data_IF_079221281343
#
_entry.id   IF_079221281343
#
_cell.length_a   1.000
_cell.length_b   1.000
_cell.length_c   1.000
_cell.angle_alpha   90.00
_cell.angle_beta   90.00
_cell.angle_gamma   90.00
#
_symmetry.space_group_name_H-M   'P 1'
#
loop_
_entity.id
_entity.type
_entity.pdbx_description
1 polymer ?
#
# COMPACT_ATOMS: atom_id res chain seq x y z
N UNK A 1 -16.34 -14.20 26.17
CA UNK A 1 -15.15 -14.74 26.01
C UNK A 1 -14.01 -14.00 26.21
N UNK A 2 -12.95 -14.94 26.62
CA UNK A 2 -11.81 -14.03 27.42
C UNK A 2 -10.58 -13.38 25.87
N UNK A 3 -9.89 -12.56 26.30
CA UNK A 3 -9.47 -11.77 25.28
C UNK A 3 -8.18 -12.46 24.49
N UNK A 4 -7.67 -13.60 25.55
CA UNK A 4 -7.30 -14.57 24.48
C UNK A 4 -7.50 -15.87 23.60
N UNK A 5 -8.79 -15.84 23.80
CA UNK A 5 -9.82 -16.41 22.83
C UNK A 5 -9.79 -15.74 21.22
N UNK A 6 -10.10 -14.60 21.20
CA UNK A 6 -10.39 -13.53 20.26
C UNK A 6 -8.75 -13.35 19.78
N UNK A 7 -7.97 -13.75 20.68
CA UNK A 7 -6.27 -13.65 19.46
C UNK A 7 -6.50 -14.74 18.68
N UNK A 8 -6.39 -16.01 19.15
CA UNK A 8 -6.53 -17.29 18.88
C UNK A 8 -7.21 -16.92 17.53
N UNK A 9 -8.62 -16.71 17.28
CA UNK A 9 -9.29 -17.02 16.23
C UNK A 9 -8.72 -16.23 15.29
N UNK A 10 -7.63 -14.85 15.33
CA UNK A 10 -7.51 -13.83 14.29
C UNK A 10 -5.99 -15.00 13.96
N UNK A 11 -5.31 -15.21 14.84
CA UNK A 11 -4.36 -16.12 14.07
C UNK A 11 -4.74 -17.00 13.32
N UNK A 12 -6.18 -18.03 13.61
CA UNK A 12 -5.94 -18.73 13.23
C UNK A 12 -6.48 -18.71 11.92
N UNK A 13 -7.41 -17.03 11.75
CA UNK A 13 -7.46 -17.04 10.13
C UNK A 13 -6.31 -16.76 9.53
N UNK A 14 -5.53 -16.65 9.64
CA UNK A 14 -4.28 -16.04 8.89
C UNK A 14 -3.59 -17.24 7.86
N UNK A 15 -4.23 -18.75 7.92
CA UNK A 15 -3.64 -19.39 7.26
C UNK A 15 -5.06 -20.84 7.47
N UNK A 16 -4.70 -21.38 6.24
CA UNK A 16 -5.76 -21.94 6.00
C UNK A 16 -5.93 -23.15 7.19
N UNK A 17 -4.21 -23.76 7.15
CA UNK A 17 -3.88 -25.09 8.20
C UNK A 17 -4.26 -24.72 9.21
N UNK A 18 -4.24 -23.43 9.82
CA UNK A 18 -4.19 -22.78 11.39
C UNK A 18 -5.75 -22.75 11.55
N UNK A 19 -6.15 -22.64 10.46
CA UNK A 19 -8.05 -22.01 10.60
C UNK A 19 -8.55 -23.73 11.08
N UNK A 20 -8.11 -24.53 10.00
CA UNK A 20 -8.92 -25.84 10.39
C UNK A 20 -8.31 -26.64 11.78
N UNK A 21 -6.77 -26.72 11.93
CA UNK A 21 -6.41 -27.27 13.20
C UNK A 21 -7.01 -26.52 14.22
N UNK A 22 -7.26 -25.18 13.99
CA UNK A 22 -8.30 -24.53 15.33
C UNK A 22 -9.59 -24.90 15.41
N UNK A 23 -10.03 -25.08 14.38
CA UNK A 23 -11.98 -25.64 14.49
C UNK A 23 -11.98 -26.95 14.79
N UNK A 24 -10.89 -28.11 14.55
CA UNK A 24 -10.54 -29.53 14.88
C UNK A 24 -10.39 -29.79 16.74
N UNK A 25 -9.41 -28.67 16.75
CA UNK A 25 -8.95 -28.40 18.15
C UNK A 25 -10.17 -28.03 19.62
N UNK A 26 -11.34 -26.99 19.03
CA UNK A 26 -13.00 -26.25 19.66
C UNK A 26 -13.40 -27.56 19.49
N UNK A 27 -13.83 -28.13 18.09
CA UNK A 27 -14.45 -29.44 18.13
C UNK A 27 -14.62 -30.33 19.05
N UNK A 28 -13.44 -31.17 19.29
CA UNK A 28 -13.29 -32.23 20.43
C UNK A 28 -12.88 -31.47 21.62
N UNK A 29 -12.96 -30.19 22.10
CA UNK A 29 -13.00 -30.12 23.20
C UNK A 29 -14.42 -29.67 23.92
N UNK A 30 -15.82 -29.66 23.03
CA UNK A 30 -17.02 -29.00 23.11
C UNK A 30 -18.14 -29.80 22.71
N UNK A 31 -17.87 -30.80 22.22
CA UNK A 31 -18.89 -32.06 21.60
C UNK A 31 -19.71 -32.28 21.58
N UNK A 32 -20.58 -31.67 23.08
CA UNK A 32 -22.08 -31.99 23.55
C UNK A 32 -22.73 -30.93 24.12
N UNK A 33 -22.40 -29.93 24.29
CA UNK A 33 -23.72 -29.08 24.71
C UNK A 33 -22.93 -27.95 24.15
N UNK A 34 -22.44 -27.11 23.21
CA UNK A 34 -22.28 -26.10 22.52
C UNK A 34 -23.18 -26.42 21.21
N UNK A 35 -22.95 -27.28 20.25
CA UNK A 35 -23.46 -28.07 19.23
C UNK A 35 -25.28 -28.00 19.66
N UNK A 36 -25.57 -27.92 20.49
CA UNK A 36 -27.15 -27.53 20.66
C UNK A 36 -27.78 -26.27 21.06
N UNK A 37 -26.68 -25.38 21.81
CA UNK A 37 -27.22 -23.90 21.40
C UNK A 37 -26.48 -22.90 20.61
N UNK A 38 -25.75 -23.08 19.74
CA UNK A 38 -25.72 -22.70 18.46
C UNK A 38 -26.96 -23.03 17.34
N UNK A 39 -27.54 -24.47 17.35
CA UNK A 39 -28.71 -24.80 16.34
C UNK A 39 -30.21 -23.75 17.01
N UNK A 40 -30.48 -23.09 18.46
CA UNK A 40 -30.68 -22.32 18.75
C UNK A 40 -30.61 -21.07 18.70
N UNK A 41 -29.73 -20.56 18.42
CA UNK A 41 -29.62 -18.73 17.80
C UNK A 41 -29.77 -19.13 16.22
N UNK A 42 -30.36 -18.06 15.49
CA UNK A 42 -30.50 -17.75 14.63
C UNK A 42 -28.98 -17.42 13.96
N UNK A 43 -28.49 -18.33 13.02
CA UNK A 43 -27.21 -17.55 11.96
C UNK A 43 -27.58 -16.69 11.66
N UNK A 44 -25.88 -15.61 11.59
CA UNK A 44 -26.15 -14.45 10.76
C UNK A 44 -26.63 -14.85 9.26
N UNK A 45 -27.36 -13.93 8.61
CA UNK A 45 -27.54 -14.09 7.10
C UNK A 45 -26.31 -14.05 6.57
N UNK A 46 -26.23 -14.50 5.35
CA UNK A 46 -24.68 -15.04 4.26
C UNK A 46 -24.83 -13.21 4.02
N UNK A 47 -25.14 -11.91 3.95
CA UNK A 47 -24.81 -10.97 3.38
C UNK A 47 -24.24 -9.89 4.75
N UNK A 48 -24.75 -10.50 5.85
CA UNK A 48 -23.76 -10.11 6.94
C UNK A 48 -22.24 -11.04 7.08
N UNK A 49 -22.32 -11.96 6.87
CA UNK A 49 -20.74 -12.74 6.90
C UNK A 49 -20.27 -12.49 5.52
N UNK A 50 -20.64 -11.98 4.30
CA UNK A 50 -20.12 -11.17 3.82
C UNK A 50 -19.30 -10.10 3.95
N UNK A 51 -20.13 -9.22 4.44
CA UNK A 51 -20.06 -7.85 5.02
C UNK A 51 -19.15 -7.85 6.01
N UNK A 52 -19.01 -9.28 6.83
CA UNK A 52 -17.68 -9.43 7.56
C UNK A 52 -16.99 -9.36 7.01
N UNK A 53 -16.51 -10.54 6.01
CA UNK A 53 -15.03 -10.80 5.36
C UNK A 53 -14.57 -9.28 4.37
N UNK A 54 -15.88 -8.83 4.12
CA UNK A 54 -15.45 -7.42 3.36
C UNK A 54 -15.27 -6.18 4.15
N UNK A 55 -15.48 -6.32 5.85
CA UNK A 55 -15.20 -5.08 6.23
C UNK A 55 -16.24 -4.57 6.82
N UNK A 56 -17.41 -4.50 5.71
CA UNK A 56 -18.68 -3.49 5.79
C UNK A 56 -19.20 -3.22 7.23
N UNK A 57 -19.23 -3.99 8.41
CA UNK A 57 -20.08 -4.12 9.19
C UNK A 57 -19.44 -2.91 10.22
N UNK A 58 -20.34 -2.26 10.87
CA UNK A 58 -19.86 -1.56 12.40
C UNK A 58 -19.23 -2.41 13.33
N UNK A 59 -18.81 -1.76 13.81
CA UNK A 59 -18.18 -2.62 15.36
C UNK A 59 -18.89 -3.37 15.81
N UNK A 60 -20.02 -2.53 16.48
CA UNK A 60 -21.08 -4.06 16.93
C UNK A 60 -21.45 -5.02 16.29
N UNK A 61 -22.12 -4.82 14.72
CA UNK A 61 -21.93 -6.24 14.11
C UNK A 61 -20.99 -7.25 13.83
N UNK A 62 -19.77 -6.31 13.85
CA UNK A 62 -18.47 -7.19 13.36
C UNK A 62 -18.42 -8.23 14.84
N UNK A 63 -18.36 -7.41 15.80
CA UNK A 63 -18.04 -8.37 17.53
C UNK A 63 -19.44 -9.47 17.21
N UNK A 64 -20.28 -9.16 16.88
CA UNK A 64 -21.84 -10.21 16.92
C UNK A 64 -21.47 -11.48 16.06
N UNK A 65 -20.63 -11.04 15.10
CA UNK A 65 -20.43 -12.26 13.82
C UNK A 65 -19.15 -12.96 14.48
N UNK A 66 -18.14 -12.30 14.83
CA UNK A 66 -16.64 -13.15 15.36
C UNK A 66 -17.39 -14.04 16.13
N UNK A 67 -18.14 -13.48 17.44
CA UNK A 67 -18.77 -13.86 18.68
C UNK A 67 -19.54 -15.04 18.28
N UNK A 68 -19.99 -15.66 17.01
CA UNK A 68 -20.61 -16.13 16.60
C UNK A 68 -20.11 -17.33 15.56
N UNK A 69 -19.27 -16.95 15.16
CA UNK A 69 -18.25 -17.82 14.37
C UNK A 69 -17.79 -18.82 14.89
N UNK A 70 -17.15 -18.07 16.41
CA UNK A 70 -16.39 -18.78 17.45
C UNK A 70 -16.75 -20.01 17.15
N UNK A 71 -17.98 -20.03 18.18
CA UNK A 71 -18.70 -21.39 18.08
C UNK A 71 -19.55 -22.04 17.07
N UNK A 72 -19.92 -21.15 16.10
CA UNK A 72 -20.47 -21.77 15.27
C UNK A 72 -19.80 -22.28 13.51
N UNK A 73 -19.40 -23.73 13.61
CA UNK A 73 -18.98 -24.14 12.72
C UNK A 73 -18.98 -24.04 11.23
N UNK A 74 -20.51 -23.89 11.11
CA UNK A 74 -21.19 -23.84 9.89
C UNK A 74 -21.00 -22.14 9.14
N UNK A 75 -21.34 -21.03 10.47
CA UNK A 75 -20.72 -20.18 10.01
C UNK A 75 -19.19 -19.64 9.78
N UNK A 76 -18.48 -19.97 10.48
CA UNK A 76 -17.06 -20.02 10.53
C UNK A 76 -16.70 -20.74 8.64
N UNK A 77 -16.61 -22.15 8.79
CA UNK A 77 -16.63 -22.48 7.20
C UNK A 77 -17.30 -21.39 5.62
N UNK A 78 -18.78 -21.18 6.19
CA UNK A 78 -19.06 -20.17 5.68
C UNK A 78 -17.99 -18.85 5.10
N UNK A 79 -17.74 -18.09 6.21
CA UNK A 79 -16.73 -17.16 6.06
C UNK A 79 -15.30 -16.92 5.56
N UNK A 80 -14.73 -18.45 6.14
CA UNK A 80 -13.66 -19.08 4.84
C UNK A 80 -13.70 -19.25 3.38
N UNK A 81 -14.66 -19.53 3.33
CA UNK A 81 -14.94 -20.08 1.88
C UNK A 81 -15.37 -18.46 1.31
N UNK A 82 -16.22 -17.78 1.94
CA UNK A 82 -15.96 -16.06 0.92
C UNK A 82 -14.52 -15.57 1.19
N UNK A 83 -13.85 -15.82 1.90
CA UNK A 83 -12.72 -14.95 2.00
C UNK A 83 -11.91 -15.81 0.68
N UNK A 84 -11.93 -17.03 0.89
CA UNK A 84 -11.32 -17.85 -0.84
C UNK A 84 -11.37 -17.42 -1.70
N UNK A 85 -12.62 -17.07 -1.69
CA UNK A 85 -13.53 -16.53 -3.31
C UNK A 85 -13.05 -15.18 -3.52
N UNK A 86 -13.08 -14.57 -2.44
CA UNK A 86 -12.48 -12.76 -2.65
C UNK A 86 -11.01 -12.88 -3.28
N UNK A 87 -10.18 -13.92 -2.39
CA UNK A 87 -8.47 -13.97 -2.93
C UNK A 87 -8.30 -14.46 -4.16
N UNK A 88 -9.29 -15.30 -4.66
CA UNK A 88 -9.24 -16.16 -5.56
C UNK A 88 -9.89 -14.99 -6.75
N UNK A 89 -10.98 -13.89 -6.70
CA UNK A 89 -11.29 -12.96 -7.33
C UNK A 89 -10.35 -11.87 -7.68
N UNK A 90 -9.53 -11.59 -6.59
CA UNK A 90 -8.60 -10.47 -6.58
C UNK A 90 -7.31 -11.36 -7.34
N UNK A 91 -7.04 -12.40 -7.29
CA UNK A 91 -5.97 -13.15 -8.42
C UNK A 91 -6.03 -12.98 -9.47
N UNK A 92 -7.46 -13.38 -9.89
CA UNK A 92 -7.81 -13.55 -11.10
C UNK A 92 -8.30 -11.77 -12.12
N UNK A 93 -8.19 -10.51 -11.15
CA UNK A 93 -8.25 -9.83 -11.16
C UNK A 93 -6.88 -8.72 -11.41
N UNK A 94 -6.01 -9.61 -10.39
CA UNK A 94 -4.73 -9.50 -10.71
C UNK A 94 -3.77 -9.79 -12.08
N UNK A 95 -4.43 -10.69 -12.77
CA UNK A 95 -3.79 -11.97 -13.49
C UNK A 95 -4.27 -11.22 -15.16
N UNK A 96 -5.71 -10.82 -14.95
CA UNK A 96 -6.41 -10.35 -16.02
C UNK A 96 -6.00 -8.99 -15.96
N UNK A 97 -5.24 -8.56 -15.28
CA UNK A 97 -4.84 -6.73 -15.54
C UNK A 97 -3.45 -6.83 -16.08
N UNK A 98 -3.01 -8.32 -16.07
CA UNK A 98 -1.52 -7.95 -16.35
C UNK A 98 -1.39 -8.88 -17.56
N UNK A 99 -2.66 -9.87 -18.20
CA UNK A 99 -3.13 -9.80 -19.51
C UNK A 99 -3.46 -9.32 -21.07
N UNK A 100 -3.93 -8.01 -20.30
CA UNK A 100 -4.43 -7.17 -21.28
C UNK A 100 -2.56 -6.39 -21.45
N UNK A 101 -1.85 -5.95 -22.60
CA UNK A 101 -0.51 -5.30 -22.80
C UNK A 101 -0.75 -4.18 -22.73
N UNK A 102 -0.75 -3.31 -21.79
CA UNK A 102 -0.86 -1.36 -22.21
C UNK A 102 -1.24 -0.94 -23.35
N UNK A 103 -0.40 -1.49 -23.93
CA UNK A 103 -0.48 -0.80 -25.78
C UNK A 103 -1.68 -1.41 -26.75
N UNK A 104 -2.40 -2.48 -25.94
CA UNK A 104 -3.58 -3.02 -26.32
C UNK A 104 -4.66 -1.62 -25.54
N UNK A 105 -4.85 -1.10 -24.79
CA UNK A 105 -5.60 -0.32 -24.06
C UNK A 105 -5.73 0.96 -24.77
N UNK A 106 -3.94 1.52 -24.72
CA UNK A 106 -4.01 2.68 -25.72
C UNK A 106 -4.05 2.87 -26.78
N UNK A 107 -3.97 1.36 -27.51
CA UNK A 107 -4.83 1.45 -29.07
C UNK A 107 -5.96 1.52 -29.02
N UNK A 108 -6.95 1.04 -28.29
CA UNK A 108 -8.41 1.43 -28.00
C UNK A 108 -8.83 2.79 -27.82
N UNK A 109 -8.21 3.43 -27.43
CA UNK A 109 -8.52 5.07 -26.35
C UNK A 109 -7.78 5.90 -28.20
N UNK A 110 -6.51 5.61 -28.73
CA UNK A 110 -5.96 6.11 -30.01
C UNK A 110 -7.35 5.75 -30.98
N UNK A 111 -7.70 4.66 -31.29
CA UNK A 111 -8.88 3.93 -32.21
C UNK A 111 -9.94 5.16 -32.65
N UNK A 112 -10.25 5.07 -30.76
CA UNK A 112 -11.51 5.81 -30.90
C UNK A 112 -11.36 7.66 -30.87
N UNK A 113 -10.38 8.00 -30.75
CA UNK A 113 -9.78 9.43 -31.10
C UNK A 113 -9.77 9.25 -32.06
N UNK A 114 -9.25 8.62 -33.86
CA UNK A 114 -9.05 8.69 -34.57
C UNK A 114 -10.21 8.66 -35.49
N UNK A 115 -11.18 7.68 -35.01
CA UNK A 115 -12.42 7.85 -35.39
C UNK A 115 -13.43 8.81 -35.58
N UNK A 116 -13.51 9.73 -34.20
CA UNK A 116 -14.19 10.69 -34.10
C UNK A 116 -13.12 11.73 -34.42
N UNK A 117 -12.13 12.21 -34.85
CA UNK A 117 -11.30 12.98 -35.43
C UNK A 117 -10.82 13.00 -36.90
N UNK A 118 -11.56 11.86 -37.65
CA UNK A 118 -10.98 11.63 -39.26
C UNK A 118 -12.74 12.03 -39.53
N UNK A 119 -13.98 12.09 -38.96
CA UNK A 119 -14.89 11.82 -39.14
C UNK A 119 -15.07 13.39 -40.04
N UNK A 120 -14.07 14.59 -39.48
CA UNK A 120 -14.71 15.91 -40.22
C UNK A 120 -13.74 16.19 -41.23
N UNK A 121 -14.19 16.30 -42.61
CA UNK A 121 -12.81 16.70 -43.67
C UNK A 121 -13.94 18.43 -44.03
N UNK A 122 -12.59 18.74 -43.42
CA UNK A 122 -12.27 20.75 -44.11
C UNK A 122 -11.67 21.56 -43.96
N UNK A 123 -11.82 21.44 -42.07
CA UNK A 123 -11.14 22.71 -41.70
C UNK A 123 -9.64 22.42 -40.94
N UNK A 124 -8.87 21.70 -41.15
CA UNK A 124 -7.61 21.21 -40.82
C UNK A 124 -6.08 21.32 -41.12
N UNK A 125 -6.44 22.47 -42.43
CA UNK A 125 -5.12 22.65 -42.66
C UNK A 125 -4.23 23.97 -41.51
N UNK A 126 -5.22 24.77 -40.84
CA UNK A 126 -4.91 25.70 -39.84
C UNK A 126 -4.96 24.93 -38.19
N UNK A 127 -5.92 24.07 -38.12
CA UNK A 127 -5.95 23.30 -36.75
C UNK A 127 -4.17 22.47 -36.67
N UNK A 128 -3.58 21.84 -37.61
CA UNK A 128 -2.77 21.14 -37.62
C UNK A 128 -1.79 21.46 -37.62
N UNK A 129 -1.58 22.97 -37.95
CA UNK A 129 -0.25 23.73 -37.61
C UNK A 129 -0.04 24.29 -36.37
N UNK A 130 -1.06 24.74 -35.56
CA UNK A 130 -1.32 25.24 -34.41
C UNK A 130 -1.33 23.67 -33.00
N UNK A 131 -1.60 22.57 -33.40
CA UNK A 131 -1.46 21.39 -32.80
C UNK A 131 -0.22 20.50 -32.88
N UNK A 132 0.58 21.02 -34.04
CA UNK A 132 1.75 20.63 -34.14
C UNK A 132 3.02 21.58 -33.38
N UNK A 133 2.39 22.79 -33.41
CA UNK A 133 3.29 23.59 -32.92
C UNK A 133 3.21 23.80 -31.25
N UNK A 134 2.24 23.23 -30.58
CA UNK A 134 1.56 22.93 -29.22
C UNK A 134 2.26 22.09 -28.77
N UNK A 135 2.56 20.56 -29.35
CA UNK A 135 3.03 19.78 -29.28
C UNK A 135 4.44 19.95 -29.55
N UNK A 136 5.14 20.80 -30.15
CA UNK A 136 6.40 20.99 -30.23
C UNK A 136 7.06 21.98 -29.21
N UNK A 137 6.19 22.77 -28.30
CA UNK A 137 6.49 23.52 -27.67
C UNK A 137 6.00 23.01 -26.48
N UNK A 138 5.34 22.03 -26.20
CA UNK A 138 5.63 21.19 -25.43
C UNK A 138 6.83 20.29 -24.83
N UNK A 139 6.78 19.42 -26.03
CA UNK A 139 8.12 19.24 -26.15
C UNK A 139 9.58 19.76 -25.97
N UNK A 140 9.94 21.77 -26.50
CA UNK A 140 10.67 22.13 -25.93
C UNK A 140 10.63 23.13 -24.92
N UNK A 141 10.09 23.01 -24.04
CA UNK A 141 10.07 23.88 -22.74
C UNK A 141 10.64 22.77 -22.39
N UNK A 142 11.86 23.63 -21.82
CA UNK A 142 13.22 22.81 -21.49
C UNK A 142 12.65 22.53 -19.54
N UNK A 143 12.29 21.40 -19.26
CA UNK A 143 12.14 20.74 -17.97
C UNK A 143 10.45 20.97 -17.63
N UNK A 144 9.61 19.64 -18.16
CA UNK A 144 8.66 19.47 -17.54
C UNK A 144 9.86 19.21 -15.95
N UNK A 145 9.08 20.78 -15.14
CA UNK A 145 9.65 20.98 -13.66
C UNK A 145 10.10 19.94 -13.21
N UNK A 146 11.16 19.01 -12.83
CA UNK A 146 10.86 17.52 -11.84
C UNK A 146 10.53 18.08 -11.01
N UNK A 147 8.94 17.44 -10.77
CA UNK A 147 8.36 17.49 -9.45
C UNK A 147 9.20 17.26 -8.31
N UNK A 148 9.35 18.63 -7.50
CA UNK A 148 9.73 18.46 -6.25
C UNK A 148 9.62 17.33 -5.57
N UNK A 149 10.32 16.26 -5.50
CA UNK A 149 9.29 14.74 -4.78
C UNK A 149 9.19 15.17 -2.97
N UNK A 150 10.72 15.52 -3.19
CA UNK A 150 10.94 16.63 -1.27
C UNK A 150 10.01 17.58 -0.88
N UNK A 151 9.25 18.11 -1.91
CA UNK A 151 7.98 19.25 -1.44
C UNK A 151 6.89 18.62 -1.48
N UNK A 152 6.73 17.81 -1.88
CA UNK A 152 5.24 17.00 -2.22
C UNK A 152 5.42 16.17 -0.64
N UNK A 153 6.66 15.26 -0.77
CA UNK A 153 6.71 14.39 0.68
C UNK A 153 6.68 15.39 1.87
N UNK A 154 7.04 16.50 1.78
CA UNK A 154 7.01 17.49 2.78
C UNK A 154 5.69 17.99 2.98
N UNK A 155 4.58 17.78 2.09
CA UNK A 155 3.79 18.72 2.02
C UNK A 155 2.73 17.59 2.97
N UNK A 156 2.86 16.24 2.30
CA UNK A 156 1.80 15.15 3.23
C UNK A 156 2.51 15.20 4.22
N UNK A 157 3.85 15.49 4.88
CA UNK A 157 4.16 15.19 6.22
C UNK A 157 3.54 16.42 6.92
N UNK A 158 3.36 17.76 6.72
CA UNK A 158 2.27 18.67 7.64
C UNK A 158 0.95 18.31 7.51
N UNK A 159 0.88 17.53 6.38
CA UNK A 159 -0.79 16.95 6.46
C UNK A 159 -1.09 15.97 7.38
N UNK A 160 -0.57 15.36 7.38
CA UNK A 160 -0.28 13.60 8.55
C UNK A 160 0.28 14.18 9.76
N UNK A 161 1.32 14.90 10.15
CA UNK A 161 1.56 15.35 11.42
C UNK A 161 -0.42 16.38 12.10
N UNK A 162 -0.66 16.74 11.59
CA UNK A 162 -2.35 17.10 11.89
C UNK A 162 -3.40 15.90 11.89
N UNK A 163 -3.10 15.59 11.44
CA UNK A 163 -3.91 14.03 11.21
C UNK A 163 -3.20 12.61 12.58
N UNK A 164 -2.15 13.08 12.61
CA UNK A 164 -0.99 11.91 13.58
C UNK A 164 -1.01 11.52 14.81
N UNK A 165 -2.38 12.42 15.72
CA UNK A 165 -2.05 12.53 17.37
C UNK A 165 -1.99 11.67 18.03
N UNK A 166 -2.78 10.53 17.19
CA UNK A 166 -3.23 9.21 17.23
C UNK A 166 -2.30 7.82 17.20
N UNK A 167 -1.20 8.16 16.03
CA UNK A 167 -0.97 7.18 15.45
C UNK A 167 0.82 6.87 15.93
N UNK A 168 0.42 5.63 16.71
CA UNK A 168 1.37 4.97 17.21
C UNK A 168 2.13 4.38 16.03
N UNK A 169 3.58 4.67 15.35
CA UNK A 169 3.82 4.18 14.16
C UNK A 169 4.92 3.16 14.99
N UNK A 170 4.63 1.22 14.77
CA UNK A 170 5.22 0.77 15.50
C UNK A 170 6.60 0.17 14.21
N UNK A 171 7.64 1.50 14.40
CA UNK A 171 8.96 1.59 14.34
C UNK A 171 9.05 0.51 14.70
N UNK A 172 9.68 0.67 16.52
CA UNK A 172 10.54 -0.32 17.46
C UNK A 172 9.22 -0.92 17.92
N UNK A 173 8.09 -1.03 18.19
CA UNK A 173 7.55 -2.41 18.85
C UNK A 173 7.54 -3.54 18.33
N UNK A 174 7.66 -3.76 17.08
CA UNK A 174 8.02 -5.40 16.52
C UNK A 174 9.28 -5.42 16.27
N UNK A 175 10.10 -6.33 16.63
CA UNK A 175 11.42 -6.42 16.29
C UNK A 175 11.66 -6.72 14.87
N UNK A 176 10.36 -7.03 13.75
CA UNK A 176 10.41 -7.92 12.43
C UNK A 176 11.52 -6.61 11.67
N UNK A 177 11.51 -5.14 11.86
CA UNK A 177 12.10 -4.60 10.73
C UNK A 177 14.00 -4.13 11.50
N UNK A 178 14.38 -5.30 11.87
CA UNK A 178 15.94 -4.61 11.91
C UNK A 178 16.96 -4.03 11.65
N UNK A 179 16.61 -2.83 11.16
CA UNK A 179 17.44 -1.65 10.79
C UNK A 179 18.77 -2.00 11.23
N UNK A 180 19.24 -2.60 11.91
CA UNK A 180 20.79 -2.44 12.46
C UNK A 180 21.69 -3.55 12.47
N UNK A 181 21.25 -4.81 11.34
CA UNK A 181 22.42 -5.58 10.40
C UNK A 181 23.90 -5.30 10.24
N UNK A 182 24.34 -5.43 10.74
CA UNK A 182 25.71 -4.92 10.30
C UNK A 182 26.80 -4.83 8.78
N UNK A 183 26.14 -5.21 7.87
CA UNK A 183 26.50 -5.31 6.43
C UNK A 183 25.41 -5.08 5.37
N UNK A 184 24.69 -3.74 5.52
CA UNK A 184 23.22 -3.27 4.74
C UNK A 184 23.99 -3.06 3.79
N UNK A 185 23.51 -3.03 2.04
CA UNK A 185 23.57 -2.59 0.99
C UNK A 185 23.08 -0.64 1.42
N UNK A 186 24.08 0.33 0.18
CA UNK A 186 24.10 1.96 1.04
C UNK A 186 22.37 1.92 -0.14
N UNK A 187 21.70 0.82 -1.12
CA UNK A 187 20.48 1.15 -1.17
C UNK A 187 19.26 0.82 0.27
N UNK A 188 19.48 -0.06 0.93
CA UNK A 188 19.06 -0.24 2.27
C UNK A 188 19.22 0.62 3.17
N UNK A 189 20.44 0.80 3.51
CA UNK A 189 20.21 2.61 4.04
C UNK A 189 19.59 3.37 3.92
N UNK A 190 19.72 3.97 2.99
CA UNK A 190 18.91 5.14 1.90
C UNK A 190 17.42 4.78 2.35
N UNK A 191 17.09 3.44 2.09
CA UNK A 191 15.81 3.32 2.35
C UNK A 191 15.17 3.60 3.97
N UNK A 192 16.00 2.80 4.82
CA UNK A 192 15.94 3.13 5.77
C UNK A 192 15.62 4.15 6.59
N UNK A 193 16.88 4.95 5.85
CA UNK A 193 17.13 6.21 6.01
C UNK A 193 15.43 7.28 6.04
N UNK A 194 14.82 7.02 4.64
CA UNK A 194 13.88 7.93 4.14
C UNK A 194 12.98 7.12 4.86
N UNK A 195 12.10 6.14 5.32
CA UNK A 195 11.38 5.64 6.47
C UNK A 195 11.75 6.20 8.03
N UNK A 196 13.08 6.04 8.25
CA UNK A 196 12.35 6.31 9.67
C UNK A 196 12.66 8.18 9.99
N UNK A 197 13.08 9.27 8.87
CA UNK A 197 13.14 10.37 9.01
C UNK A 197 10.80 10.72 8.68
N UNK A 198 10.62 9.78 7.86
CA UNK A 198 9.43 10.07 7.76
C UNK A 198 8.74 9.88 9.08
N UNK A 199 9.41 8.44 9.72
CA UNK A 199 8.35 8.63 11.20
C UNK A 199 8.81 9.55 12.19
N UNK A 200 10.49 10.00 12.69
CA UNK A 200 10.42 11.03 13.62
C UNK A 200 9.29 12.34 13.20
N UNK A 201 9.29 12.67 11.57
CA UNK A 201 8.65 13.72 11.73
C UNK A 201 7.05 13.71 11.61
N UNK A 202 6.59 12.62 11.77
CA UNK A 202 5.36 12.18 12.28
C UNK A 202 4.73 12.41 13.57
N UNK A 203 6.11 11.72 14.37
CA UNK A 203 6.19 12.05 16.00
C UNK A 203 5.46 13.11 16.48
N UNK A 204 6.42 13.72 15.52
CA UNK A 204 6.30 15.44 16.13
C UNK A 204 7.66 16.24 17.19
N UNK A 205 8.58 14.71 17.62
CA UNK A 205 9.63 14.63 18.52
C UNK A 205 10.91 14.58 17.40
N UNK A 206 11.35 15.81 16.85
CA UNK A 206 12.41 15.88 15.77
C UNK A 206 13.65 15.66 16.55
N UNK A 207 13.72 15.21 18.16
CA UNK A 207 14.62 15.42 18.70
C UNK A 207 16.21 14.07 18.54
N UNK A 208 15.21 13.28 18.02
CA UNK A 208 16.18 11.70 17.85
C UNK A 208 17.44 12.17 16.59
N UNK A 209 18.12 11.73 16.77
CA UNK A 209 19.51 12.05 15.69
C UNK A 209 19.29 10.59 14.65
N UNK A 210 18.98 10.64 13.55
CA UNK A 210 19.62 9.51 12.53
C UNK A 210 20.40 8.35 13.12
N UNK A 211 20.51 7.67 13.52
CA UNK A 211 21.41 6.41 13.73
C UNK A 211 21.86 6.27 12.63
N UNK A 212 23.35 6.53 13.52
CA UNK A 212 24.97 6.12 12.24
C UNK A 212 24.78 4.92 11.62
N UNK A 213 24.29 4.11 11.55
CA UNK A 213 24.56 2.92 10.41
C UNK A 213 23.52 3.41 9.21
N UNK A 214 22.65 4.19 9.34
CA UNK A 214 21.31 4.52 8.27
C UNK A 214 22.30 5.99 7.84
N UNK A 215 23.42 6.56 8.02
CA UNK A 215 23.96 7.62 7.44
C UNK A 215 24.74 6.92 5.98
N UNK A 216 24.94 7.81 5.22
CA UNK A 216 25.91 7.38 3.71
C UNK A 216 27.07 7.36 4.30
N UNK A 217 27.89 6.68 3.88
CA UNK A 217 29.51 6.55 3.88
C UNK A 217 30.12 7.98 4.75
N UNK A 218 30.47 8.15 5.15
CA UNK A 218 31.25 9.64 5.75
C UNK A 218 32.48 10.23 4.34
N UNK A 219 32.46 10.76 4.01
CA UNK A 219 33.64 11.22 3.70
C UNK A 219 34.32 11.97 4.69
N UNK A 220 35.85 11.86 4.41
CA UNK A 220 36.02 12.23 5.83
C UNK A 220 36.50 13.40 6.68
N UNK A 221 35.77 14.25 6.42
CA UNK A 221 35.51 15.55 6.67
C UNK A 221 33.91 16.25 6.82
N UNK A 222 33.20 15.66 6.57
CA UNK A 222 31.69 16.62 6.77
C UNK A 222 30.81 16.12 8.05
N UNK A 223 29.94 16.87 8.51
CA UNK A 223 28.92 16.53 9.46
C UNK A 223 27.74 15.72 8.49
N UNK A 224 27.39 14.62 8.67
CA UNK A 224 26.33 14.12 7.05
C UNK A 224 25.03 13.68 8.39
N UNK A 225 24.27 14.80 7.49
CA UNK A 225 22.47 14.57 7.96
C UNK A 225 21.94 13.95 7.10
N UNK A 226 20.57 12.98 7.41
CA UNK A 226 20.00 12.18 7.01
C UNK A 226 19.53 12.94 5.21
N UNK A 227 19.44 14.69 4.94
CA UNK A 227 19.21 15.09 3.97
C UNK A 227 20.05 14.57 2.73
N UNK A 228 21.29 14.77 3.17
CA UNK A 228 22.35 14.04 2.16
C UNK A 228 22.21 12.99 1.38
N UNK A 229 21.52 12.11 1.29
CA UNK A 229 20.76 11.04 1.01
C UNK A 229 20.38 11.78 -0.40
N UNK A 230 19.30 12.47 -0.28
CA UNK A 230 18.93 13.55 -1.52
C UNK A 230 19.44 13.57 -2.64
N UNK A 231 20.93 14.00 -2.46
CA UNK A 231 21.95 14.31 -3.47
C UNK A 231 22.64 13.44 -3.70
N UNK A 232 23.40 11.97 -3.22
CA UNK A 232 23.12 10.69 -3.81
C UNK A 232 22.58 10.00 -4.78
N UNK A 233 23.69 8.95 -5.51
CA UNK A 233 22.48 8.53 -6.35
C UNK A 233 21.72 7.20 -6.12
N UNK A 234 21.38 7.15 -4.49
CA UNK A 234 20.92 6.31 -3.92
C UNK A 234 19.34 7.47 -3.19
N UNK A 235 19.17 8.17 -3.59
CA UNK A 235 18.05 9.52 -3.61
C UNK A 235 16.60 9.07 -3.49
N UNK A 236 16.67 7.99 -4.77
CA UNK A 236 15.22 6.99 -4.76
C UNK A 236 14.86 6.47 -3.82
N UNK A 237 15.59 5.97 -3.25
CA UNK A 237 15.61 4.59 -2.44
C UNK A 237 14.91 5.47 -1.07
N UNK A 238 15.82 6.71 -0.84
CA UNK A 238 15.78 7.18 0.43
C UNK A 238 13.97 7.91 0.32
N UNK A 239 13.38 8.05 -1.06
CA UNK A 239 12.23 9.03 -1.20
C UNK A 239 11.25 8.06 -1.13
N UNK A 240 11.54 6.48 -1.62
CA UNK A 240 10.41 5.22 -1.24
C UNK A 240 10.67 4.80 -0.14
N UNK A 241 11.31 4.84 0.85
CA UNK A 241 11.38 4.17 2.48
C UNK A 241 10.05 5.85 3.20
N UNK A 242 10.91 7.04 2.40
CA UNK A 242 9.98 7.94 3.30
C UNK A 242 8.71 8.24 2.51
N UNK A 243 8.02 7.76 1.74
CA UNK A 243 6.50 7.65 1.05
C UNK A 243 6.30 6.62 1.74
N UNK A 244 7.17 5.19 1.64
CA UNK A 244 6.38 3.98 2.15
C UNK A 244 5.78 4.31 3.68
N UNK A 245 6.43 4.43 4.28
CA UNK A 245 6.26 4.96 5.65
C UNK A 245 5.18 6.14 5.88
N UNK A 246 4.99 6.93 5.27
CA UNK A 246 3.76 7.78 5.19
C UNK A 246 2.15 7.55 4.90
N UNK A 247 2.34 6.33 3.59
CA UNK A 247 1.29 5.93 2.87
C UNK A 247 0.79 4.59 4.26
N UNK A 248 1.56 3.61 4.37
CA UNK A 248 1.52 2.85 5.81
C UNK A 248 0.58 3.79 7.03
N UNK A 249 1.47 4.30 6.85
CA UNK A 249 0.52 5.82 8.39
C UNK A 249 -0.60 6.23 7.73
N UNK A 250 -1.22 6.41 6.46
CA UNK A 250 -2.39 6.93 6.12
C UNK A 250 -2.96 6.13 5.87
N UNK A 251 -2.78 4.36 5.31
CA UNK A 251 -3.78 3.44 5.33
C UNK A 251 -3.97 3.04 6.84
N UNK A 252 -3.19 3.17 7.92
CA UNK A 252 -3.82 2.72 8.91
C UNK A 252 -4.21 3.86 10.01
N UNK A 253 -4.70 4.99 9.38
CA UNK A 253 -5.08 6.17 10.01
C UNK A 253 -6.76 6.06 9.63
N UNK A 254 -7.43 6.13 11.30
CA UNK A 254 -9.06 5.99 10.73
C UNK A 254 -9.76 7.00 10.80
N UNK A 255 -8.92 8.16 10.08
CA UNK A 255 -9.36 9.52 10.16
C UNK A 255 -10.33 9.86 9.15
N UNK A 256 -11.09 10.44 8.73
CA UNK A 256 -12.35 10.73 8.06
C UNK A 256 -12.14 12.16 6.91
N UNK A 257 -11.22 12.48 7.24
CA UNK A 257 -10.64 13.83 6.21
C UNK A 257 -9.18 13.71 5.66
N UNK A 258 -9.12 12.24 5.16
CA UNK A 258 -8.02 12.05 4.27
C UNK A 258 -7.79 12.30 2.92
N UNK A 259 -8.49 12.92 2.33
CA UNK A 259 -9.00 13.59 1.12
C UNK A 259 -7.45 14.35 0.35
N UNK A 260 -7.06 14.90 1.37
CA UNK A 260 -5.61 15.48 0.76
C UNK A 260 -4.20 15.12 1.08
N UNK A 261 -4.59 13.32 1.66
CA UNK A 261 -3.22 13.16 1.82
C UNK A 261 -3.20 11.95 0.70
N UNK A 262 -4.75 11.56 0.17
CA UNK A 262 -4.49 10.77 -1.02
C UNK A 262 -4.85 11.23 -2.34
N UNK A 263 -5.01 13.07 -2.57
CA UNK A 263 -5.04 13.73 -4.01
C UNK A 263 -3.57 13.75 -4.63
N UNK A 264 -2.74 13.48 -3.77
CA UNK A 264 -0.80 13.40 -4.42
C UNK A 264 -0.51 12.18 -4.20
N UNK A 265 -0.54 10.84 -4.18
CA UNK A 265 0.02 9.47 -3.98
C UNK A 265 -0.16 9.03 -5.45
N UNK A 266 -1.20 8.86 -6.42
CA UNK A 266 -0.47 8.26 -7.43
C UNK A 266 0.38 9.45 -8.28
N UNK A 267 0.29 10.51 -7.68
CA UNK A 267 2.22 11.49 -8.45
C UNK A 267 2.91 11.03 -7.94
N UNK A 268 2.99 11.08 -6.64
CA UNK A 268 4.66 10.78 -6.11
C UNK A 268 4.64 9.31 -6.55
N UNK A 269 3.51 8.70 -6.76
CA UNK A 269 4.21 6.83 -7.48
C UNK A 269 4.91 7.25 -8.64
N UNK A 270 3.95 8.17 -9.48
CA UNK A 270 4.43 8.22 -10.63
C UNK A 270 5.84 8.58 -10.89
N UNK A 271 6.20 9.39 -10.34
CA UNK A 271 7.39 10.00 -9.76
C UNK A 271 8.97 9.12 -9.74
N UNK A 272 8.10 8.03 -8.27
CA UNK A 272 9.21 7.42 -7.90
C UNK A 272 9.29 6.20 -8.86
N UNK A 273 8.22 5.91 -9.46
CA UNK A 273 8.40 4.96 -10.63
C UNK A 273 9.70 5.11 -11.82
N UNK A 274 9.33 7.09 -12.29
CA UNK A 274 9.77 7.00 -13.37
C UNK A 274 11.79 7.00 -12.71
N UNK A 275 11.52 7.89 -11.29
CA UNK A 275 12.84 8.20 -11.09
C UNK A 275 13.74 6.54 -10.51
N UNK A 276 13.15 5.08 -10.22
CA UNK A 276 13.52 4.25 -9.91
C UNK A 276 14.00 3.94 -11.85
N UNK A 277 13.43 3.64 -12.65
CA UNK A 277 13.47 3.27 -13.91
C UNK A 277 14.77 4.13 -14.25
N UNK A 278 15.41 4.98 -13.86
CA UNK A 278 16.62 6.41 -14.60
C UNK A 278 17.27 5.71 -13.82
N UNK A 279 17.44 4.83 -12.68
CA UNK A 279 18.64 4.52 -11.41
C UNK A 279 19.40 3.69 -11.99
N UNK A 280 20.68 4.18 -12.02
CA UNK A 280 21.77 3.36 -12.78
C UNK A 280 22.35 2.14 -11.56
N UNK A 281 22.56 2.24 -10.58
CA UNK A 281 22.45 1.54 -9.50
C UNK A 281 21.56 0.85 -8.53
N UNK A 282 20.30 0.62 -9.33
CA UNK A 282 19.34 -0.73 -8.51
C UNK A 282 20.17 -1.79 -9.16
N UNK A 283 19.76 -2.49 -8.52
CA UNK A 283 20.29 -4.36 -9.13
C UNK A 283 18.77 -5.19 -9.93
N UNK A 284 19.17 -6.23 -10.49
CA UNK A 284 17.87 -6.29 -11.15
C UNK A 284 16.89 -7.29 -10.56
N UNK A 285 17.19 -7.17 -9.01
CA UNK A 285 16.32 -8.02 -8.01
C UNK A 285 15.26 -6.83 -7.19
N UNK A 286 15.88 -5.68 -7.55
CA UNK A 286 15.29 -4.08 -7.06
C UNK A 286 14.52 -4.04 -7.82
N UNK A 287 14.79 -4.20 -9.17
CA UNK A 287 14.23 -3.76 -10.39
C UNK A 287 12.72 -4.92 -10.84
N UNK A 288 12.81 -6.11 -10.52
CA UNK A 288 11.76 -7.24 -10.13
C UNK A 288 10.58 -6.74 -8.70
N UNK A 289 11.51 -7.13 -7.47
CA UNK A 289 10.61 -6.81 -6.51
C UNK A 289 10.30 -5.28 -6.16
N UNK A 290 10.65 -4.33 -6.35
CA UNK A 290 10.23 -2.96 -6.09
C UNK A 290 9.08 -2.46 -7.38
N UNK A 291 9.50 -2.46 -8.49
CA UNK A 291 8.38 -2.95 -9.79
C UNK A 291 7.22 -3.32 -9.67
N UNK A 292 7.71 -4.76 -9.22
CA UNK A 292 5.68 -5.86 -8.90
C UNK A 292 5.30 -4.76 -7.75
N UNK A 293 5.88 -4.14 -6.66
CA UNK A 293 5.16 -4.08 -6.04
C UNK A 293 4.66 -2.39 -5.92
N UNK A 294 5.02 -1.87 -6.20
CA UNK A 294 4.92 -0.66 -6.94
C UNK A 294 3.61 -0.48 -8.12
N UNK A 295 3.50 -1.59 -8.86
CA UNK A 295 2.53 -1.86 -9.74
C UNK A 295 1.05 -1.91 -9.13
N UNK A 296 1.18 -2.69 -8.45
CA UNK A 296 0.27 -3.39 -7.04
C UNK A 296 -0.50 -2.06 -6.64
N UNK A 297 0.60 -1.28 -6.04
CA UNK A 297 0.18 -0.05 -5.10
C UNK A 297 -0.80 0.50 -5.89
N UNK A 298 -0.08 1.12 -7.51
CA UNK A 298 -0.70 2.16 -8.45
C UNK A 298 -2.42 1.59 -9.11
N UNK A 299 -2.02 0.13 -9.27
CA UNK A 299 -3.34 -0.70 -9.82
C UNK A 299 -4.61 -0.79 -8.56
N UNK A 300 -4.43 -0.34 -7.52
CA UNK A 300 -5.35 0.06 -6.07
C UNK A 300 -5.63 1.37 -6.68
N UNK A 301 -4.46 2.20 -6.56
CA UNK A 301 -4.96 3.35 -6.31
C UNK A 301 -5.51 4.27 -7.44
N UNK A 302 -5.26 3.83 -8.66
CA UNK A 302 -6.38 3.76 -9.54
C UNK A 302 -7.54 3.78 -10.07
N UNK A 303 -7.75 2.24 -9.57
CA UNK A 303 -8.90 1.51 -9.38
C UNK A 303 -9.78 2.12 -8.52
N UNK A 304 -9.14 3.05 -7.45
CA UNK A 304 -10.61 3.72 -6.43
C UNK A 304 -11.15 4.51 -7.15
N UNK A 305 -12.43 4.14 -7.39
CA UNK A 305 -13.75 4.68 -8.07
C UNK A 305 -14.13 6.00 -6.73
N UNK A 306 -13.67 5.90 -5.94
CA UNK A 306 -13.19 6.68 -4.58
C UNK A 306 -12.04 7.48 -4.34
N UNK A 307 -12.31 8.71 -3.63
CA UNK A 307 -11.34 9.35 -3.43
C UNK A 307 -10.10 9.35 -2.42
N UNK A 308 -10.28 8.45 -1.46
CA UNK A 308 -9.22 7.46 -1.59
C UNK A 308 -9.86 6.06 -1.03
N UNK A 309 -8.92 5.34 -0.72
CA UNK A 309 -8.61 3.69 -1.04
C UNK A 309 -9.69 3.20 0.67
N UNK A 310 -10.61 2.26 0.14
CA UNK A 310 -11.07 1.97 1.58
C UNK A 310 -10.33 0.29 2.10
N UNK A 311 -10.64 0.25 3.61
CA UNK A 311 -10.06 -0.15 4.12
C UNK A 311 -9.25 -1.55 3.42
N UNK A 312 -9.81 -2.79 3.22
CA UNK A 312 -9.13 -3.70 2.66
C UNK A 312 -8.27 -3.11 1.04
N UNK A 313 -8.45 -1.95 0.63
CA UNK A 313 -7.66 -1.25 -0.22
C UNK A 313 -5.87 -1.32 0.54
N UNK A 314 -6.48 -0.25 1.58
CA UNK A 314 -5.43 0.08 2.24
C UNK A 314 -4.50 -1.47 3.29
N UNK A 315 -5.11 -2.30 3.52
CA UNK A 315 -4.44 -3.57 3.93
C UNK A 315 -3.55 -4.33 2.36
N UNK A 316 -4.12 -4.00 1.04
CA UNK A 316 -3.57 -4.64 0.20
C UNK A 316 -2.40 -3.83 0.05
N UNK A 317 -2.61 -2.37 0.04
CA UNK A 317 -1.20 -1.11 -0.37
C UNK A 317 -0.57 -2.10 1.46
N UNK A 318 -0.77 -2.26 2.42
CA UNK A 318 0.28 -2.35 3.67
C UNK A 318 1.02 -3.62 3.19
N UNK A 319 0.39 -5.00 2.75
CA UNK A 319 0.77 -5.78 2.06
C UNK A 319 2.10 -5.63 1.06
N UNK A 320 1.52 -4.90 -0.01
CA UNK A 320 2.61 -4.64 -1.10
C UNK A 320 4.29 -3.50 -0.29
N UNK A 321 3.68 -2.53 0.62
CA UNK A 321 4.82 -2.02 1.18
C UNK A 321 5.39 -2.82 2.63
N UNK A 322 5.19 -3.68 2.96
CA UNK A 322 5.40 -4.81 3.62
C UNK A 322 6.45 -5.52 3.06
N UNK A 323 5.97 -5.87 1.53
CA UNK A 323 7.09 -6.48 0.71
C UNK A 323 8.21 -6.12 0.19
N UNK A 324 8.21 -4.70 0.11
CA UNK A 324 9.31 -3.70 -0.22
C UNK A 324 9.63 -3.30 1.11
N UNK A 325 9.55 -3.43 2.20
CA UNK A 325 10.40 -3.13 3.64
C UNK A 325 10.54 -4.07 3.46
N UNK A 326 10.42 -5.55 3.92
CA UNK A 326 11.17 -6.55 4.31
C UNK A 326 12.48 -6.81 3.33
N UNK A 327 12.67 -6.28 1.79
CA UNK A 327 13.19 -6.81 1.08
C UNK A 327 14.27 -5.78 1.63
N UNK A 328 13.92 -4.42 1.70
CA UNK A 328 14.51 -3.51 1.62
C UNK A 328 15.17 -2.95 3.58
N UNK A 329 14.92 -4.27 4.30
CA UNK A 329 15.46 -4.33 5.82
C UNK A 329 16.14 -5.76 5.93
N UNK A 330 16.75 -6.33 5.13
CA UNK A 330 17.29 -7.54 5.87
C UNK A 330 18.06 -8.02 6.76
#
# INVERSE_FOLDING_TARGET
>A
MTDNKKIHITQALESEKDFFDFLEQEVSVQESSLEKQAEILSHPDHEKLYSYVTEQLDDRDDNMVLEHISSCKICAETVFKIRMIEEDMEQDALDWADQVPVTEQISRLVSNLWEKISARPLYWASGFSMAAACVLLFFLMPGTQKNDMSKFLTEQTVIMQTVSEKLKIPLETTGSYSFASSKKSPASRAFGAGFWTAGQNLEKNSSSNIPDYLLPDRSENEQVNADKWTETSWSVYYHMGYWSCLLSAACQSDISDQDQVWLHQTDILYSLESDFAENKVKTEEDNRIITMNLEKIKTILVKSNKKYPGKIQCRMIIKSLDNIIGYMTP
#
